data_IF_697431745721
#
_entry.id   IF_697431745721
#
_cell.length_a   1.000
_cell.length_b   1.000
_cell.length_c   1.000
_cell.angle_alpha   90.00
_cell.angle_beta   90.00
_cell.angle_gamma   90.00
#
_symmetry.space_group_name_H-M   'P 1'
#
loop_
_entity.id
_entity.type
_entity.pdbx_description
1 polymer ?
#
# COMPACT_ATOMS: atom_id res chain seq x y z
N UNK A 1 1.67 -6.72 -8.48
CA UNK A 1 0.24 -6.47 -8.44
C UNK A 1 -0.49 -5.28 -7.64
N UNK A 2 -0.84 -4.88 -8.42
CA UNK A 2 -2.05 -3.62 -7.77
C UNK A 2 -3.61 -3.92 -6.93
N UNK A 3 -3.79 -3.64 -6.00
CA UNK A 3 -5.23 -3.49 -5.71
C UNK A 3 -6.61 -2.05 -5.36
N UNK A 4 -7.09 -2.44 -6.18
CA UNK A 4 -8.07 -1.38 -5.72
C UNK A 4 -8.22 -0.92 -4.51
N UNK A 5 -8.68 0.36 -3.94
CA UNK A 5 -8.29 1.71 -2.81
C UNK A 5 -9.83 2.38 -3.03
N UNK A 6 -10.37 2.45 -2.19
CA UNK A 6 -11.29 3.61 -1.94
C UNK A 6 -10.80 4.95 -2.61
N UNK A 7 -11.05 6.12 -3.13
CA UNK A 7 -10.11 6.95 -3.99
C UNK A 7 -10.20 7.70 -2.65
N UNK A 8 -8.77 8.15 -2.62
CA UNK A 8 -8.27 9.30 -1.84
C UNK A 8 -7.53 10.46 -2.66
N UNK A 9 -7.67 11.41 -1.54
CA UNK A 9 -6.98 12.81 -2.49
C UNK A 9 -5.34 12.99 -1.87
N UNK A 10 -4.55 13.19 -2.78
CA UNK A 10 -3.24 12.90 -2.27
C UNK A 10 -2.42 14.65 -2.49
N UNK A 11 -1.91 14.84 -1.77
CA UNK A 11 -0.83 16.34 -2.19
C UNK A 11 0.18 16.25 -2.80
N UNK A 12 0.58 16.81 -3.74
CA UNK A 12 1.15 16.98 -4.28
C UNK A 12 2.31 18.01 -4.96
N UNK A 13 3.60 18.49 -4.94
CA UNK A 13 4.13 19.73 -5.78
C UNK A 13 3.46 20.22 -6.72
N UNK A 14 2.74 19.32 -7.45
CA UNK A 14 2.23 19.62 -8.78
C UNK A 14 0.28 19.71 -8.80
N UNK A 15 0.04 19.75 -7.31
CA UNK A 15 -1.44 19.73 -6.29
C UNK A 15 -1.84 18.71 -5.99
N UNK A 16 -3.33 18.42 -6.20
CA UNK A 16 -3.93 17.36 -5.51
C UNK A 16 -4.04 16.22 -6.80
N UNK A 17 -4.11 14.98 -6.21
CA UNK A 17 -4.40 14.30 -7.15
C UNK A 17 -4.97 12.95 -6.39
N UNK A 18 -5.53 11.92 -7.40
CA UNK A 18 -6.89 11.40 -7.11
C UNK A 18 -6.01 9.59 -6.83
N UNK A 19 -5.82 9.23 -5.83
CA UNK A 19 -5.26 7.58 -5.77
C UNK A 19 -6.25 6.59 -6.02
N UNK A 20 -6.03 5.75 -6.92
CA UNK A 20 -7.55 4.38 -6.62
C UNK A 20 -6.52 3.27 -6.75
N UNK A 21 -5.46 3.05 -6.49
CA UNK A 21 -4.75 1.93 -6.54
C UNK A 21 -3.42 1.99 -5.59
N UNK A 22 -3.62 1.02 -5.05
CA UNK A 22 -2.20 0.86 -3.58
C UNK A 22 -1.46 -0.33 -4.44
N UNK A 23 -0.05 -0.04 -4.71
CA UNK A 23 0.83 -1.07 -4.69
C UNK A 23 2.06 -1.34 -3.62
N UNK A 24 2.76 -2.46 -4.22
CA UNK A 24 3.79 -3.06 -3.14
C UNK A 24 4.91 -3.35 -3.90
N UNK A 25 6.50 -2.51 -3.83
CA UNK A 25 7.34 -2.34 -4.68
C UNK A 25 8.41 -3.95 -4.64
N UNK A 26 8.18 -3.06 -2.78
CA UNK A 26 9.12 -4.16 -2.31
C UNK A 26 8.68 -4.30 -0.71
N UNK A 27 9.23 -5.64 -0.40
CA UNK A 27 8.83 -6.03 1.38
C UNK A 27 10.20 -6.44 1.68
N UNK A 28 10.87 -5.76 2.85
CA UNK A 28 11.66 -6.48 3.71
C UNK A 28 11.15 -7.01 4.83
N UNK A 29 11.96 -8.21 4.79
CA UNK A 29 10.80 -9.10 5.95
C UNK A 29 12.07 -8.94 7.08
N UNK A 30 11.80 -8.89 8.03
CA UNK A 30 12.96 -9.01 9.48
C UNK A 30 12.37 -9.38 10.74
N UNK A 31 12.64 -11.22 10.67
CA UNK A 31 12.16 -11.77 11.68
C UNK A 31 11.14 -11.23 12.42
N UNK A 32 10.08 -11.66 11.73
CA UNK A 32 8.71 -10.98 12.22
C UNK A 32 8.58 -10.05 11.62
N UNK A 33 8.09 -8.77 11.99
CA UNK A 33 7.83 -7.61 11.28
C UNK A 33 8.18 -7.50 10.05
N UNK A 34 8.03 -6.70 9.24
CA UNK A 34 8.17 -6.33 7.97
C UNK A 34 7.92 -4.62 7.82
N UNK A 35 8.55 -4.14 6.49
CA UNK A 35 8.72 -3.13 6.38
C UNK A 35 8.58 -2.84 4.61
N UNK A 36 7.35 -2.58 4.12
CA UNK A 36 7.08 -2.13 2.71
C UNK A 36 7.20 -1.12 2.30
N UNK A 37 7.88 -1.04 1.15
CA UNK A 37 7.45 -0.06 -0.15
C UNK A 37 6.89 -0.08 -0.65
N UNK A 38 5.50 1.04 -0.32
CA UNK A 38 4.42 0.88 -1.19
C UNK A 38 4.23 2.39 -2.19
N UNK A 39 3.49 2.10 -3.04
CA UNK A 39 3.36 3.23 -4.08
C UNK A 39 1.48 3.30 -4.21
N UNK A 40 1.07 4.90 -4.20
CA UNK A 40 -0.12 5.02 -4.53
C UNK A 40 -0.30 5.37 -5.86
N UNK A 41 -0.87 5.10 -6.95
CA UNK A 41 -1.19 4.94 -8.40
C UNK A 41 -2.65 5.65 -8.55
N UNK A 42 -2.80 6.49 -9.52
CA UNK A 42 -4.10 6.91 -9.79
C UNK A 42 -4.53 6.52 -10.64
N UNK A 43 -5.68 6.48 -11.85
CA UNK A 43 -6.48 5.55 -12.39
C UNK A 43 -5.55 5.30 -13.86
N UNK A 44 -5.13 5.75 -14.41
CA UNK A 44 -4.06 5.14 -15.58
C UNK A 44 -2.91 4.68 -15.05
N UNK A 45 -2.67 4.19 -13.85
CA UNK A 45 -1.36 3.74 -13.30
C UNK A 45 -0.39 4.14 -13.20
N UNK A 46 -0.25 5.59 -12.95
CA UNK A 46 0.80 6.81 -12.38
C UNK A 46 0.89 6.66 -11.19
N UNK A 47 2.19 6.92 -10.76
CA UNK A 47 2.51 6.90 -9.26
C UNK A 47 2.44 8.35 -8.66
N UNK A 48 1.41 8.26 -7.68
CA UNK A 48 1.19 9.71 -7.30
C UNK A 48 2.19 9.72 -6.11
N UNK A 49 2.00 8.81 -5.06
CA UNK A 49 2.80 9.02 -4.09
C UNK A 49 3.66 7.26 -3.68
N UNK A 50 4.56 7.70 -2.44
CA UNK A 50 5.27 6.69 -2.14
C UNK A 50 5.07 6.70 -0.55
N UNK A 51 5.30 5.22 0.00
CA UNK A 51 5.42 5.74 1.76
C UNK A 51 5.80 4.30 1.99
N UNK A 52 6.43 4.39 2.96
CA UNK A 52 6.86 3.04 3.76
C UNK A 52 6.04 2.88 5.05
N UNK A 53 5.18 1.04 5.03
CA UNK A 53 4.25 0.78 6.02
C UNK A 53 4.79 -0.39 6.39
N UNK A 54 4.55 -0.19 7.52
CA UNK A 54 4.74 -1.42 8.76
C UNK A 54 3.45 -2.66 8.54
N UNK A 55 4.12 -3.68 8.88
CA UNK A 55 3.47 -4.50 9.18
C UNK A 55 4.05 -5.70 10.44
N UNK A 56 3.11 -5.89 11.48
CA UNK A 56 3.51 -6.63 12.68
C UNK A 56 3.83 -7.77 12.24
N UNK A 57 4.39 -8.26 13.41
CA UNK A 57 4.29 -9.67 12.79
C UNK A 57 3.42 -10.82 12.95
N UNK A 58 2.49 -10.69 13.68
CA UNK A 58 1.38 -11.54 13.84
C UNK A 58 0.88 -11.55 12.05
N UNK A 59 0.36 -10.22 11.45
CA UNK A 59 0.07 -9.77 10.37
C UNK A 59 1.13 -10.79 9.27
N UNK A 60 2.27 -10.52 9.51
CA UNK A 60 3.29 -11.20 8.39
C UNK A 60 2.66 -12.78 9.14
N UNK A 61 3.06 -13.00 9.70
CA UNK A 61 2.52 -14.93 10.21
C UNK A 61 1.05 -14.96 9.39
N UNK A 62 0.53 -14.18 9.38
CA UNK A 62 -1.13 -14.27 8.34
C UNK A 62 -0.92 -14.59 6.94
N UNK A 63 0.33 -14.16 6.72
CA UNK A 63 0.64 -13.60 5.25
C UNK A 63 0.23 -15.30 4.20
N UNK A 64 -0.93 -15.41 3.24
CA UNK A 64 -0.85 -16.28 3.11
C UNK A 64 -0.80 -16.50 1.35
N UNK A 65 -1.84 -15.06 1.06
CA UNK A 65 -1.61 -14.71 -0.22
C UNK A 65 -0.90 -13.42 -0.47
N UNK A 66 -0.53 -12.61 -1.76
CA UNK A 66 -0.18 -11.26 -1.78
C UNK A 66 -1.25 -10.41 -1.61
N UNK A 67 -2.19 -10.66 -2.02
CA UNK A 67 -3.15 -10.03 -2.52
C UNK A 67 -3.77 -9.73 -0.96
N UNK A 68 -3.86 -10.61 0.05
CA UNK A 68 -4.65 -10.39 1.18
C UNK A 68 -3.72 -9.79 1.80
N UNK A 69 -2.21 -9.80 1.96
CA UNK A 69 -0.82 -9.08 2.60
C UNK A 69 -0.84 -7.80 1.57
N UNK A 70 -1.19 -7.29 0.97
CA UNK A 70 -1.48 -6.00 0.29
C UNK A 70 -2.98 -4.92 0.94
N UNK A 71 -3.52 -5.99 1.17
CA UNK A 71 -5.14 -5.15 1.71
C UNK A 71 -4.52 -4.73 3.34
N UNK A 72 -3.70 -5.42 3.74
CA UNK A 72 -3.44 -5.39 5.26
C UNK A 72 -2.65 -4.13 5.26
N UNK A 73 -1.75 -4.22 4.03
CA UNK A 73 -0.70 -3.24 4.31
C UNK A 73 -1.43 -2.19 3.87
N UNK A 74 -2.44 -1.79 2.99
CA UNK A 74 -3.10 -0.34 2.78
C UNK A 74 -4.14 0.01 4.38
N UNK A 75 -4.51 -0.76 4.71
CA UNK A 75 -5.30 -0.75 5.98
C UNK A 75 -4.10 -0.56 7.03
N UNK A 76 -3.04 -0.80 7.42
CA UNK A 76 -1.79 -0.10 8.01
C UNK A 76 -1.92 1.46 7.67
N UNK A 77 -1.52 1.86 6.38
CA UNK A 77 -1.37 3.57 5.61
C UNK A 77 -2.82 3.99 6.00
N UNK A 78 -3.85 3.79 6.60
CA UNK A 78 -4.95 4.25 7.06
C UNK A 78 -5.36 4.42 5.55
N UNK A 79 -5.54 3.20 4.57
CA UNK A 79 -6.96 3.31 3.55
C UNK A 79 -7.84 2.56 3.48
N UNK A 80 -8.50 2.04 2.59
CA UNK A 80 -9.42 1.52 2.47
C UNK A 80 -9.56 0.40 1.29
N UNK A 81 -8.84 -0.37 1.08
CA UNK A 81 -8.97 -2.04 0.08
C UNK A 81 -10.50 -1.77 -0.34
N UNK A 82 -10.70 -2.19 -1.30
CA UNK A 82 -12.23 -2.44 -2.06
C UNK A 82 -12.56 -4.05 -2.30
#
# INVERSE_FOLDING_TARGET
>A
MNIAISPVSVWTSSGTKTATQFGVRYVNYQNGPAVADCVLLDAAGAEVSCQLVNATEAQTDAWTTDEAFYKVLAQNAGLSPL
#
